data_IF_464084117296
#
_entry.id   IF_464084117296
#
_cell.length_a   1.000
_cell.length_b   1.000
_cell.length_c   1.000
_cell.angle_alpha   90.00
_cell.angle_beta   90.00
_cell.angle_gamma   90.00
#
_symmetry.space_group_name_H-M   'P 1'
#
loop_
_entity.id
_entity.type
_entity.pdbx_description
1 polymer ?
#
# COMPACT_ATOMS: atom_id res chain seq x y z
N UNK A 1 0.03 21.85 -5.87
CA UNK A 1 -0.25 21.15 -4.46
C UNK A 1 0.56 19.58 -5.65
N UNK A 2 1.48 19.10 -5.44
CA UNK A 2 2.30 17.95 -6.45
C UNK A 2 1.05 17.59 -7.23
N UNK A 3 0.98 16.98 -8.03
CA UNK A 3 -0.05 16.28 -9.24
C UNK A 3 0.42 14.55 -9.03
N UNK A 4 1.71 14.29 -8.47
CA UNK A 4 1.98 13.29 -8.06
C UNK A 4 0.73 12.89 -6.80
N UNK A 5 1.64 14.00 -5.61
CA UNK A 5 0.77 13.25 -4.33
C UNK A 5 -1.20 13.19 -4.66
N UNK A 6 -1.98 13.89 -5.42
CA UNK A 6 -3.19 13.97 -5.77
C UNK A 6 -3.20 12.45 -6.11
N UNK A 7 -2.74 12.20 -7.63
CA UNK A 7 -3.19 10.86 -8.18
C UNK A 7 -3.39 9.79 -7.22
N UNK A 8 -1.84 9.66 -6.77
CA UNK A 8 -1.19 8.20 -5.53
C UNK A 8 -2.45 8.71 -4.50
N UNK A 9 -2.99 9.17 -4.05
CA UNK A 9 -3.79 9.40 -2.53
C UNK A 9 -5.17 9.06 -3.41
N UNK A 10 -5.50 9.60 -4.46
CA UNK A 10 -6.77 9.02 -5.03
C UNK A 10 -6.49 7.54 -5.24
N UNK A 11 -5.65 6.76 -6.40
CA UNK A 11 -5.31 5.21 -5.83
C UNK A 11 -5.03 4.61 -4.89
N UNK A 12 -4.97 5.41 -3.99
CA UNK A 12 -4.89 4.37 -2.30
C UNK A 12 -6.31 4.64 -2.01
N UNK A 13 -6.92 6.01 -2.16
CA UNK A 13 -8.29 5.60 -1.96
C UNK A 13 -9.28 4.81 -2.06
N UNK A 14 -9.05 4.66 -3.28
CA UNK A 14 -9.55 3.83 -4.69
C UNK A 14 -9.50 2.04 -4.58
N UNK A 15 -8.43 1.99 -3.67
CA UNK A 15 -7.59 0.56 -3.59
C UNK A 15 -8.29 0.19 -1.77
N UNK A 16 -8.88 1.07 -1.09
CA UNK A 16 -9.30 0.56 0.32
C UNK A 16 -10.84 0.84 0.16
N UNK A 17 -11.61 1.62 -1.10
CA UNK A 17 -12.58 1.69 -1.43
C UNK A 17 -12.97 0.10 -1.83
N UNK A 18 -12.64 -0.12 -2.47
CA UNK A 18 -12.39 -1.54 -2.96
C UNK A 18 -12.52 -3.09 -2.37
N UNK A 19 -11.73 -2.79 -1.57
CA UNK A 19 -11.18 -3.43 -0.68
C UNK A 19 -12.57 -3.74 0.33
N UNK A 20 -12.98 -2.49 0.97
CA UNK A 20 -14.30 -2.51 1.80
C UNK A 20 -15.66 -2.57 0.91
N UNK A 21 -15.31 -2.39 -0.03
CA UNK A 21 -16.70 -3.32 -1.24
C UNK A 21 -16.80 -5.09 -1.24
N UNK A 22 -15.21 -5.46 -1.67
CA UNK A 22 -15.24 -6.93 -2.00
C UNK A 22 -15.75 -7.52 -0.10
N UNK A 23 -15.50 -6.65 1.02
CA UNK A 23 -15.39 -6.97 2.67
C UNK A 23 -17.45 -7.35 2.64
N UNK A 24 -18.02 -6.31 1.46
CA UNK A 24 -19.31 -6.17 1.82
C UNK A 24 -20.59 -7.32 0.65
N UNK A 25 -19.54 -7.69 -0.26
CA UNK A 25 -19.99 -8.72 -0.97
C UNK A 25 -20.58 -9.91 -0.59
N UNK A 26 -21.64 -10.54 -0.71
CA UNK A 26 -22.40 -11.46 -0.13
C UNK A 26 -21.92 -13.22 -1.08
N UNK A 27 -21.51 -14.05 -0.85
CA UNK A 27 -20.93 -14.42 -1.72
C UNK A 27 -21.33 -16.09 -1.19
N UNK A 28 -22.66 -16.43 -1.97
CA UNK A 28 -23.31 -17.56 -1.19
C UNK A 28 -22.80 -19.04 -1.17
N UNK A 29 -21.95 -18.78 -2.89
CA UNK A 29 -21.83 -20.13 -3.45
C UNK A 29 -19.83 -20.81 -3.05
N UNK A 30 -19.42 -19.28 -2.33
CA UNK A 30 -17.77 -19.61 -1.72
C UNK A 30 -17.83 -19.77 -0.10
N UNK A 31 -17.14 -20.95 0.04
CA UNK A 31 -16.93 -21.30 1.31
C UNK A 31 -15.92 -19.95 2.21
N UNK A 32 -16.14 -19.61 3.57
CA UNK A 32 -16.55 -18.50 4.46
C UNK A 32 -14.49 -18.53 4.62
N UNK A 33 -14.10 -19.85 4.71
CA UNK A 33 -12.25 -19.67 4.85
C UNK A 33 -11.69 -19.50 3.56
N UNK A 34 -12.38 -20.29 2.11
CA UNK A 34 -11.75 -19.75 0.53
C UNK A 34 -12.12 -18.12 0.51
N UNK A 35 -13.11 -17.85 0.76
CA UNK A 35 -13.54 -16.52 0.59
C UNK A 35 -12.05 -15.47 1.55
N UNK A 36 -12.13 -15.54 2.38
CA UNK A 36 -11.03 -15.23 3.39
C UNK A 36 -9.76 -15.06 3.21
N UNK A 37 -9.01 -16.25 2.38
CA UNK A 37 -7.87 -16.39 2.06
C UNK A 37 -7.36 -15.92 0.61
N UNK A 38 -8.49 -15.76 -0.30
CA UNK A 38 -8.28 -14.60 -1.33
C UNK A 38 -8.67 -13.64 -0.97
N UNK A 39 -9.23 -13.29 -0.08
CA UNK A 39 -9.22 -11.48 0.27
C UNK A 39 -7.76 -11.47 0.90
N UNK A 40 -7.49 -12.02 1.78
CA UNK A 40 -6.02 -11.57 2.42
C UNK A 40 -5.04 -12.03 1.56
N UNK A 41 -5.11 -12.87 0.30
CA UNK A 41 -4.30 -12.71 -0.41
C UNK A 41 -3.97 -11.48 -1.42
N UNK A 42 -5.25 -10.91 -2.11
CA UNK A 42 -5.65 -9.79 -2.70
C UNK A 42 -5.02 -8.46 -2.31
N UNK A 43 -5.44 -8.14 -0.91
CA UNK A 43 -4.79 -7.17 -0.16
C UNK A 43 -3.50 -7.02 0.41
N UNK A 44 -3.03 -8.40 0.34
CA UNK A 44 -1.20 -8.26 0.76
C UNK A 44 -0.68 -7.56 -0.73
N UNK A 45 -0.83 -8.92 -1.91
CA UNK A 45 -0.14 -8.64 -3.15
C UNK A 45 -0.56 -7.19 -3.92
N UNK A 46 -2.07 -6.89 -3.56
CA UNK A 46 -2.12 -5.89 -4.21
C UNK A 46 -1.40 -4.16 -3.16
N UNK A 47 -1.85 -4.16 -1.98
CA UNK A 47 -1.05 -3.32 -1.14
C UNK A 47 0.68 -3.32 -1.45
N UNK A 48 1.48 -4.14 -1.75
CA UNK A 48 2.73 -4.22 -2.27
C UNK A 48 2.81 -3.35 -3.47
N UNK A 49 1.74 -3.90 -4.65
CA UNK A 49 2.28 -3.91 -5.67
C UNK A 49 1.78 -1.91 -6.10
N UNK A 50 0.88 -1.74 -5.37
CA UNK A 50 0.51 -0.03 -4.99
C UNK A 50 1.62 0.54 -4.50
N UNK A 51 2.35 -0.24 -3.54
CA UNK A 51 3.58 -0.02 -2.55
C UNK A 51 4.67 1.02 -3.67
N UNK A 52 5.02 -0.43 -4.26
CA UNK A 52 5.88 -0.22 -6.19
C UNK A 52 5.70 0.63 -6.47
N UNK A 53 4.46 1.11 -7.20
CA UNK A 53 3.83 1.63 -8.26
C UNK A 53 4.01 2.66 -8.13
N UNK A 54 3.75 3.51 -6.64
CA UNK A 54 3.75 4.99 -5.94
C UNK A 54 4.99 5.38 -5.87
N UNK A 55 5.95 4.19 -5.26
CA UNK A 55 7.65 4.53 -5.53
C UNK A 55 8.36 4.97 -7.28
N UNK A 56 7.69 4.05 -7.58
CA UNK A 56 7.99 4.01 -9.32
C UNK A 56 7.97 5.68 -9.77
N UNK A 57 6.43 5.86 -10.05
CA UNK A 57 6.16 7.04 -9.98
C UNK A 57 6.05 8.24 -9.22
N UNK A 58 6.96 8.17 -8.12
CA UNK A 58 7.21 9.23 -7.35
C UNK A 58 8.47 10.43 -7.97
N UNK A 59 8.46 11.80 -7.59
CA UNK A 59 9.31 12.05 -7.86
C UNK A 59 10.24 12.33 -7.34
N UNK A 60 11.98 12.80 -7.82
CA UNK A 60 13.22 12.36 -7.11
C UNK A 60 12.98 13.49 -5.98
N UNK A 61 13.37 12.68 -4.58
CA UNK A 61 14.01 12.05 -4.19
C UNK A 61 12.80 10.29 -4.34
N UNK A 62 12.65 9.76 -4.59
CA UNK A 62 11.42 9.06 -5.19
C UNK A 62 11.29 8.41 -3.55
N UNK A 63 11.97 7.58 -2.66
CA UNK A 63 11.71 6.98 -1.65
C UNK A 63 11.14 7.92 -0.78
N UNK A 64 11.94 8.92 -0.31
CA UNK A 64 11.16 10.12 0.29
C UNK A 64 9.75 10.22 0.12
N UNK A 65 9.43 10.67 -1.22
CA UNK A 65 8.33 11.02 -1.58
C UNK A 65 7.16 10.06 -1.48
N UNK A 66 7.61 8.56 -1.95
CA UNK A 66 6.39 7.72 -1.65
C UNK A 66 6.09 7.30 -0.07
N UNK A 67 7.38 7.59 0.90
CA UNK A 67 7.46 7.43 2.00
C UNK A 67 6.00 8.56 2.99
N UNK A 68 6.79 10.06 2.04
CA UNK A 68 5.43 10.96 2.95
C UNK A 68 4.17 10.83 2.41
N UNK A 69 3.68 10.31 1.19
CA UNK A 69 2.72 9.67 0.92
C UNK A 69 1.77 8.93 1.70
N UNK A 70 3.02 7.55 1.81
CA UNK A 70 2.19 6.53 2.52
C UNK A 70 1.81 6.61 3.75
N UNK A 71 2.87 7.40 4.86
CA UNK A 71 2.56 7.81 6.11
C UNK A 71 1.77 8.74 6.46
N UNK A 72 1.61 9.70 5.52
CA UNK A 72 0.54 10.94 5.61
C UNK A 72 -1.10 9.90 5.04
N UNK A 73 -0.96 9.82 4.08
CA UNK A 73 -2.19 8.64 4.05
C UNK A 73 -3.05 8.04 5.09
N UNK A 74 -1.82 7.10 5.51
CA UNK A 74 -2.23 5.85 6.57
C UNK A 74 -2.11 7.13 8.34
N UNK A 75 -1.25 8.29 8.15
CA UNK A 75 -2.05 9.02 9.34
C UNK A 75 -3.08 9.34 9.49
N UNK A 76 -3.86 10.12 8.29
CA UNK A 76 -5.22 10.61 7.82
C UNK A 76 -5.71 9.13 8.21
N UNK A 77 -5.93 8.10 7.14
CA UNK A 77 -6.53 6.91 7.84
C UNK A 77 -7.05 6.52 9.14
N UNK A 78 -5.96 6.44 10.16
CA UNK A 78 -5.96 6.10 11.83
C UNK A 78 -6.60 6.92 12.09
N UNK A 79 -6.66 8.60 11.92
CA UNK A 79 -7.56 9.69 12.51
C UNK A 79 -9.21 9.12 12.15
N UNK A 80 -8.93 9.16 11.25
CA UNK A 80 -10.37 8.96 10.25
C UNK A 80 -11.42 7.68 11.38
N UNK A 81 -10.50 6.73 11.82
CA UNK A 81 -10.89 5.04 12.48
C UNK A 81 -10.87 5.68 13.69
N UNK A 82 -10.03 6.66 14.50
CA UNK A 82 -10.49 6.56 16.08
C UNK A 82 -11.22 7.57 16.17
N UNK A 83 -11.60 8.42 15.23
CA UNK A 83 -13.00 9.35 15.34
C UNK A 83 -14.08 8.84 14.89
N UNK A 84 -14.54 8.07 14.17
CA UNK A 84 -15.57 7.54 13.47
C UNK A 84 -15.84 6.11 13.46
N UNK A 85 -14.47 5.41 14.15
CA UNK A 85 -14.81 3.44 14.06
C UNK A 85 -15.46 3.31 14.95
N UNK A 86 -15.74 2.02 14.97
CA UNK A 86 -16.50 1.31 16.09
C UNK A 86 -15.67 -0.29 16.41
N UNK A 87 -14.47 -0.21 15.49
CA UNK A 87 -13.53 -1.24 16.65
C UNK A 87 -12.89 -0.35 17.42
N UNK A 88 -11.87 -1.49 18.21
CA UNK A 88 -11.03 -1.00 19.37
C UNK A 88 -9.68 -0.26 18.98
N UNK A 89 -9.25 0.61 18.92
CA UNK A 89 -8.45 1.70 19.01
C UNK A 89 -6.96 0.77 18.38
N UNK A 90 -7.27 -0.49 19.16
CA UNK A 90 -5.29 -1.23 19.13
C UNK A 90 -5.74 -1.94 17.52
N UNK A 91 -6.86 -2.52 17.47
CA UNK A 91 -7.09 -3.31 16.38
C UNK A 91 -7.20 -2.24 14.87
N UNK A 92 -7.50 -1.05 15.13
CA UNK A 92 -7.54 0.07 14.21
C UNK A 92 -5.64 0.85 13.68
N UNK A 93 -4.99 0.67 14.90
CA UNK A 93 -3.64 0.91 14.72
C UNK A 93 -2.89 -0.74 13.64
N UNK A 94 -2.97 -1.28 14.61
CA UNK A 94 -2.56 -2.66 14.14
C UNK A 94 -2.81 -2.95 12.51
N UNK A 95 -4.02 -2.39 12.24
CA UNK A 95 -4.84 -2.75 10.68
C UNK A 95 -3.58 -1.86 10.07
N UNK A 96 -3.34 -0.27 10.35
CA UNK A 96 -3.27 0.95 9.55
C UNK A 96 -1.69 0.78 9.53
N UNK A 97 -0.90 0.12 10.52
CA UNK A 97 0.61 -0.42 10.64
C UNK A 97 0.84 -1.65 9.71
N UNK A 98 0.07 -2.34 9.39
CA UNK A 98 -0.22 -3.55 8.48
C UNK A 98 -0.12 -3.39 7.24
N UNK A 99 -1.08 -2.02 7.24
CA UNK A 99 -1.14 -1.75 5.36
C UNK A 99 0.11 -0.90 4.88
N UNK A 100 0.53 0.37 6.30
CA UNK A 100 2.25 1.27 5.84
C UNK A 100 3.00 -0.24 5.54
N UNK A 101 3.43 -0.88 6.22
CA UNK A 101 4.22 -2.01 6.22
C UNK A 101 4.03 -2.86 4.86
N UNK A 102 3.28 -2.78 4.15
CA UNK A 102 2.89 -4.22 3.00
C UNK A 102 2.95 -2.70 1.98
N UNK A 103 2.77 -1.47 1.95
CA UNK A 103 3.28 -0.48 1.38
C UNK A 103 4.37 0.05 0.91
N UNK A 104 5.19 -0.25 2.28
CA UNK A 104 6.93 0.22 2.60
C UNK A 104 7.45 -1.06 1.94
N UNK A 105 7.41 -2.30 1.82
CA UNK A 105 7.31 -3.34 1.03
C UNK A 105 7.34 -3.21 -0.49
N UNK A 106 6.24 -3.00 -0.78
CA UNK A 106 6.45 -2.38 -2.38
C UNK A 106 7.61 -1.42 -2.73
N UNK A 107 7.62 -0.50 -1.90
CA UNK A 107 9.28 0.48 -1.84
C UNK A 107 9.88 0.03 -1.85
N UNK A 108 10.70 -1.04 -0.91
CA UNK A 108 11.39 -1.52 -0.74
C UNK A 108 11.99 -2.54 -1.95
N UNK A 109 11.41 -2.95 -2.23
CA UNK A 109 11.34 -4.35 -3.74
C UNK A 109 11.10 -3.35 -4.78
N UNK A 110 11.02 -1.97 -5.01
CA UNK A 110 11.61 -0.98 -6.47
C UNK A 110 12.57 -0.64 -5.74
N UNK A 111 13.43 -0.24 -4.71
CA UNK A 111 14.36 0.29 -4.38
C UNK A 111 15.81 -0.67 -4.34
N UNK A 112 15.11 -2.46 -4.38
CA UNK A 112 16.49 -3.29 -4.54
C UNK A 112 16.24 -3.39 -5.92
N UNK A 113 15.44 -3.75 -6.50
CA UNK A 113 15.46 -3.39 -7.87
C UNK A 113 16.03 -2.86 -8.87
N UNK A 114 16.21 -1.30 -8.57
CA UNK A 114 16.75 -0.39 -9.61
C UNK A 114 18.49 -0.29 -9.03
N UNK A 115 18.32 -0.31 -7.58
CA UNK A 115 19.74 -1.02 -6.85
C UNK A 115 21.19 -1.59 -7.67
N UNK A 116 20.22 -2.85 -7.73
CA UNK A 116 20.49 -3.96 -8.90
C UNK A 116 21.16 -4.12 -9.93
N UNK A 117 19.84 -3.39 -10.63
CA UNK A 117 19.85 -2.56 -12.28
C UNK A 117 21.25 -1.34 -11.89
N UNK A 118 21.04 -0.11 -11.42
CA UNK A 118 22.49 0.33 -11.11
C UNK A 118 24.17 -0.29 -11.01
N UNK A 119 23.83 -1.42 -10.35
CA UNK A 119 25.17 -1.92 -10.10
C UNK A 119 25.50 -3.08 -11.28
N UNK A 120 24.36 -3.61 -12.00
CA UNK A 120 24.96 -4.24 -13.59
C UNK A 120 25.29 -3.22 -14.70
N UNK A 121 24.67 -2.09 -14.38
CA UNK A 121 25.37 -1.39 -15.33
C UNK A 121 26.93 -0.69 -15.46
N UNK A 122 27.71 -0.60 -14.22
CA UNK A 122 28.95 -0.73 -14.32
C UNK A 122 29.64 -1.78 -14.91
N UNK A 123 30.55 -1.56 -15.91
CA UNK A 123 30.91 -2.33 -16.47
C UNK A 123 32.52 -3.26 -15.73
N UNK A 124 32.27 -4.55 -15.58
CA UNK A 124 33.26 -5.34 -14.65
C UNK A 124 34.60 -4.37 -15.20
N UNK A 125 35.70 -4.39 -14.17
CA UNK A 125 36.85 -3.57 -14.41
C UNK A 125 37.61 -4.09 -15.45
N UNK A 126 37.65 -3.77 -16.53
CA UNK A 126 38.87 -4.01 -17.38
C UNK A 126 40.35 -3.77 -17.27
#
# INVERSE_FOLDING_TARGET
MNEYFVKRSLFIFLWFFCIAGLLHIETPWLSETLATIILVTVVIFGSILLGYRNTYFAPEPKIKMSLILHTSFMGLMLVIDLLFGKSDWYFDLARNFGFLGLFLLGSFIFYKKNLNLNIAKIPPFQ
#
